data_IF_772867310734
#
_entry.id   IF_772867310734
#
_cell.length_a   1.000
_cell.length_b   1.000
_cell.length_c   1.000
_cell.angle_alpha   90.00
_cell.angle_beta   90.00
_cell.angle_gamma   90.00
#
_symmetry.space_group_name_H-M   'P 1'
#
loop_
_entity.id
_entity.type
_entity.pdbx_description
1 polymer ?
#
# COMPACT_ATOMS: atom_id res chain seq x y z
N UNK A 1 2.31 11.64 -11.63
CA UNK A 1 1.74 10.85 -13.19
C UNK A 1 0.25 10.59 -13.13
N UNK A 2 -0.27 10.06 -12.16
CA UNK A 2 -1.94 9.87 -12.06
C UNK A 2 -2.73 11.50 -12.34
N UNK A 3 -2.04 12.18 -11.61
CA UNK A 3 -2.99 13.50 -11.75
C UNK A 3 -2.46 14.33 -13.69
N UNK A 4 -1.44 13.95 -14.34
CA UNK A 4 -0.89 14.35 -15.20
C UNK A 4 -1.89 13.75 -16.60
N UNK A 5 -2.93 12.54 -15.87
CA UNK A 5 -3.15 11.86 -16.46
C UNK A 5 -4.94 11.65 -16.97
N UNK A 6 -5.32 13.10 -15.81
CA UNK A 6 -6.45 13.56 -15.22
C UNK A 6 -7.37 12.46 -14.28
N UNK A 7 -6.73 12.02 -13.29
CA UNK A 7 -7.51 11.46 -12.19
C UNK A 7 -7.22 12.58 -10.96
N UNK A 8 -8.40 12.21 -10.54
CA UNK A 8 -8.49 12.84 -9.12
C UNK A 8 -7.52 12.02 -8.31
N UNK A 9 -6.58 12.59 -7.72
CA UNK A 9 -5.96 12.28 -6.83
C UNK A 9 -6.14 12.15 -4.94
N UNK A 10 -6.76 11.58 -4.32
CA UNK A 10 -6.60 11.56 -2.77
C UNK A 10 -6.05 10.93 -2.29
N UNK A 11 -4.80 11.54 -1.17
CA UNK A 11 -4.01 10.75 -0.07
C UNK A 11 -4.46 10.51 1.01
N UNK A 12 -3.98 9.52 2.00
CA UNK A 12 -4.37 9.08 2.99
C UNK A 12 -2.94 8.47 3.54
N UNK A 13 -2.30 9.48 4.17
CA UNK A 13 -1.17 9.00 5.46
C UNK A 13 -0.94 9.52 6.44
N UNK A 14 -0.20 8.83 7.40
CA UNK A 14 -0.63 9.43 9.37
C UNK A 14 0.87 9.83 9.58
N UNK A 15 1.65 10.12 8.44
CA UNK A 15 2.95 11.27 8.65
C UNK A 15 3.31 10.30 9.23
N UNK A 16 3.60 9.45 9.94
CA UNK A 16 4.98 9.24 11.03
C UNK A 16 5.72 8.48 10.74
N UNK A 17 6.20 8.80 9.02
CA UNK A 17 7.57 8.22 8.19
C UNK A 17 7.74 9.20 6.92
N UNK A 18 6.68 9.76 7.07
CA UNK A 18 6.96 11.46 5.99
C UNK A 18 6.30 12.99 6.43
N UNK A 19 6.45 13.73 5.39
CA UNK A 19 5.46 14.68 5.87
C UNK A 19 4.50 15.60 4.97
N UNK A 20 4.03 16.77 5.52
CA UNK A 20 3.35 17.62 4.43
C UNK A 20 3.80 18.41 3.41
N UNK A 21 5.21 18.44 3.28
CA UNK A 21 6.01 18.56 2.00
C UNK A 21 5.73 18.38 0.84
N UNK A 22 5.62 16.75 1.30
CA UNK A 22 5.83 16.01 0.06
C UNK A 22 4.11 16.28 -1.40
N UNK A 23 2.68 17.26 -0.70
CA UNK A 23 2.09 17.75 -1.33
C UNK A 23 2.80 19.02 -1.96
N UNK A 24 3.67 19.72 -1.37
CA UNK A 24 3.89 20.89 -2.15
C UNK A 24 4.97 20.82 -3.06
N UNK A 25 5.97 19.34 -3.48
CA UNK A 25 6.42 18.97 -3.72
C UNK A 25 5.68 18.25 -5.24
N UNK A 26 4.46 17.97 -4.81
CA UNK A 26 3.65 16.89 -5.96
C UNK A 26 3.11 18.18 -7.04
N UNK A 27 2.80 19.21 -5.80
CA UNK A 27 2.12 20.41 -6.68
C UNK A 27 3.37 21.12 -7.54
N UNK A 28 4.31 21.29 -7.47
CA UNK A 28 5.48 21.93 -8.18
C UNK A 28 5.37 21.26 -9.33
N UNK A 29 5.77 19.63 -8.97
CA UNK A 29 5.53 18.59 -10.43
C UNK A 29 4.75 18.78 -11.49
N UNK A 30 3.74 18.86 -10.90
CA UNK A 30 1.72 18.29 -11.63
C UNK A 30 1.21 19.72 -11.86
N UNK A 31 1.50 20.54 -11.14
CA UNK A 31 0.83 21.83 -11.36
C UNK A 31 -0.64 21.76 -10.56
N UNK A 32 -0.69 20.78 -9.70
CA UNK A 32 -2.28 20.29 -8.84
C UNK A 32 -1.83 20.13 -7.52
N UNK A 33 -2.52 20.57 -6.73
CA UNK A 33 -2.38 19.81 -5.17
C UNK A 33 -3.32 19.01 -5.11
N UNK A 34 -2.86 17.83 -4.58
CA UNK A 34 -3.49 16.36 -4.32
C UNK A 34 -4.24 16.85 -2.99
N UNK A 35 -5.43 16.27 -2.78
CA UNK A 35 -5.84 16.39 -1.43
C UNK A 35 -5.58 15.55 -0.54
N UNK A 36 -4.87 16.14 0.97
CA UNK A 36 -3.75 14.76 1.57
C UNK A 36 -5.10 14.90 3.15
N UNK A 37 -5.47 14.01 3.60
CA UNK A 37 -6.14 13.22 4.88
C UNK A 37 -5.09 12.51 5.49
N UNK A 38 -4.73 13.66 6.52
CA UNK A 38 -3.34 12.88 7.70
C UNK A 38 -4.28 12.00 8.68
N UNK A 39 -4.63 10.71 8.27
CA UNK A 39 -5.15 9.64 9.15
C UNK A 39 -4.33 8.27 9.02
N UNK A 40 -4.29 7.78 10.22
CA UNK A 40 -4.17 6.46 10.46
C UNK A 40 -4.89 5.16 10.66
N UNK A 41 -4.81 4.52 9.14
CA UNK A 41 -5.65 3.51 8.72
C UNK A 41 -6.21 2.66 9.64
N UNK A 42 -5.37 2.55 10.82
CA UNK A 42 -5.66 1.04 12.19
C UNK A 42 -7.06 1.66 12.50
N UNK A 43 -7.20 3.28 12.62
CA UNK A 43 -8.45 3.91 13.01
C UNK A 43 -9.98 4.07 12.27
N UNK A 44 -10.25 2.61 12.74
CA UNK A 44 -11.38 2.16 11.77
C UNK A 44 -12.59 3.16 11.50
N UNK A 45 -13.26 3.46 12.63
CA UNK A 45 -14.36 5.00 12.46
C UNK A 45 -13.86 6.21 11.60
N UNK A 46 -12.67 6.54 11.62
CA UNK A 46 -11.75 7.32 10.84
C UNK A 46 -11.63 7.00 9.34
N UNK A 47 -11.52 5.94 8.88
CA UNK A 47 -11.70 5.14 7.95
C UNK A 47 -12.71 5.03 6.98
N UNK A 48 -13.42 4.70 8.22
CA UNK A 48 -15.27 4.68 7.36
C UNK A 48 -15.78 5.82 7.09
N UNK A 49 -15.35 6.89 8.09
CA UNK A 49 -15.72 8.30 7.99
C UNK A 49 -15.82 8.89 6.65
N UNK A 50 -14.17 8.97 6.12
CA UNK A 50 -13.19 9.42 4.87
C UNK A 50 -14.45 8.36 4.07
N UNK A 51 -14.60 6.91 3.77
CA UNK A 51 -15.26 6.33 2.64
C UNK A 51 -16.87 6.71 2.59
N UNK A 52 -17.30 7.73 3.63
CA UNK A 52 -18.03 8.36 3.80
C UNK A 52 -18.21 9.29 3.10
N UNK A 53 -17.26 9.87 3.22
CA UNK A 53 -16.94 11.30 2.95
C UNK A 53 -16.49 11.36 0.87
N UNK A 54 -15.96 10.48 0.44
CA UNK A 54 -16.11 9.59 -1.00
C UNK A 54 -16.72 8.79 -1.38
N UNK A 55 -18.04 8.57 -1.52
CA UNK A 55 -18.78 7.70 -1.95
C UNK A 55 -18.07 7.10 -3.46
N UNK A 56 -17.68 7.82 -4.36
CA UNK A 56 -17.83 7.65 -5.51
C UNK A 56 -16.42 6.80 -6.01
N UNK A 57 -15.64 6.58 -4.75
CA UNK A 57 -14.31 6.42 -5.11
C UNK A 57 -13.82 5.17 -5.22
N UNK A 58 -13.60 4.61 -6.56
CA UNK A 58 -13.56 3.16 -6.84
C UNK A 58 -12.16 2.60 -7.37
N UNK A 59 -10.97 3.44 -7.15
CA UNK A 59 -9.76 3.12 -7.51
C UNK A 59 -8.73 3.25 -6.33
N UNK A 60 -7.79 2.02 -5.59
CA UNK A 60 -7.16 2.70 -4.11
C UNK A 60 -5.97 1.54 -5.00
N UNK A 61 -5.24 2.42 -4.49
CA UNK A 61 -4.12 2.09 -4.62
C UNK A 61 -3.17 2.11 -3.39
N UNK A 62 -2.80 1.02 -2.75
CA UNK A 62 -2.32 0.89 -1.08
C UNK A 62 -1.07 0.45 -0.87
N UNK A 63 -0.35 1.79 -0.57
CA UNK A 63 0.97 1.71 -0.33
C UNK A 63 1.24 1.23 1.52
N UNK A 64 -0.08 1.79 2.12
CA UNK A 64 0.30 1.81 3.14
C UNK A 64 1.06 1.05 4.08
N UNK A 65 1.78 0.73 5.17
CA UNK A 65 2.81 -0.16 5.76
C UNK A 65 3.92 -0.07 5.83
N UNK A 66 4.12 -0.53 6.89
CA UNK A 66 5.81 -0.59 7.58
C UNK A 66 6.16 -1.71 6.41
N UNK A 67 7.77 -1.52 6.79
CA UNK A 67 8.49 -2.41 5.31
C UNK A 67 10.04 -2.39 5.99
N UNK A 68 10.43 -2.19 7.11
CA UNK A 68 11.65 -2.57 7.28
C UNK A 68 11.68 -3.77 8.00
N UNK A 69 12.68 -4.68 7.12
CA UNK A 69 12.54 -6.01 7.32
C UNK A 69 13.59 -6.45 9.09
N UNK A 70 14.04 -5.63 9.24
CA UNK A 70 14.72 -5.94 10.40
C UNK A 70 14.01 -5.25 11.62
N UNK A 71 13.44 -4.39 11.44
CA UNK A 71 12.36 -3.66 12.67
C UNK A 71 11.20 -4.80 12.45
N UNK A 72 10.53 -5.12 11.67
CA UNK A 72 9.43 -6.01 11.88
C UNK A 72 9.91 -7.27 12.70
N UNK A 73 11.29 -7.90 12.92
CA UNK A 73 12.53 -8.78 14.02
C UNK A 73 11.56 -8.73 15.18
N UNK A 74 12.15 -7.30 14.90
CA UNK A 74 12.18 -6.70 16.60
C UNK A 74 11.05 -6.24 17.41
N UNK A 75 9.74 -5.95 16.40
CA UNK A 75 8.13 -5.79 16.92
C UNK A 75 7.34 -6.24 15.93
N UNK A 76 7.41 -7.64 15.61
CA UNK A 76 6.55 -8.36 15.03
C UNK A 76 4.78 -7.78 15.15
N UNK A 77 4.32 -7.82 16.17
CA UNK A 77 2.48 -7.18 16.28
C UNK A 77 2.94 -5.86 16.07
N UNK A 78 3.43 -4.90 16.21
CA UNK A 78 2.95 -3.47 15.86
C UNK A 78 3.17 -3.78 13.84
N UNK A 79 4.11 -4.55 13.03
CA UNK A 79 3.96 -5.02 11.89
C UNK A 79 2.91 -5.47 11.20
N UNK A 80 2.40 -6.56 12.18
CA UNK A 80 0.90 -7.18 11.89
C UNK A 80 -0.13 -6.53 11.87
N UNK A 81 -0.38 -5.84 13.14
CA UNK A 81 -1.53 -4.44 13.47
C UNK A 81 -1.79 -3.40 12.66
N UNK A 82 -0.74 -3.05 12.52
CA UNK A 82 -0.19 -1.79 11.53
C UNK A 82 -0.58 -2.57 9.80
N UNK A 83 -0.06 -3.25 9.41
CA UNK A 83 0.29 -3.51 7.86
C UNK A 83 -1.15 -4.23 7.78
N UNK A 84 -1.75 -5.33 8.53
CA UNK A 84 -2.78 -5.82 8.45
C UNK A 84 -4.48 -5.39 8.30
N UNK A 85 -4.09 -4.68 9.99
CA UNK A 85 -5.33 -3.87 10.28
C UNK A 85 -6.04 -2.53 9.66
N UNK A 86 -4.91 -1.91 8.92
CA UNK A 86 -4.80 -1.17 7.84
C UNK A 86 -5.65 -1.79 6.96
N UNK A 87 -5.00 -2.44 5.78
CA UNK A 87 -5.92 -3.50 5.23
C UNK A 87 -6.92 -3.76 5.41
N UNK A 88 -7.56 -4.26 6.63
CA UNK A 88 -8.46 -5.26 7.18
C UNK A 88 -9.71 -3.67 7.06
N UNK A 89 -9.22 -2.56 7.38
CA UNK A 89 -10.24 -1.24 7.80
C UNK A 89 -10.36 -0.92 6.32
N UNK A 90 -9.56 -0.57 5.31
CA UNK A 90 -10.02 -0.23 3.99
C UNK A 90 -10.56 -1.09 3.41
N UNK A 91 -10.31 -2.67 3.33
CA UNK A 91 -10.99 -3.59 2.42
C UNK A 91 -13.00 -3.70 3.04
N UNK A 92 -13.28 -3.67 4.25
CA UNK A 92 -14.36 -3.70 5.18
C UNK A 92 -14.95 -2.14 4.13
N UNK A 93 -14.73 -0.69 3.98
CA UNK A 93 -15.06 0.12 3.77
C UNK A 93 -15.31 0.35 1.67
N UNK A 94 -14.64 -0.85 1.41
CA UNK A 94 -14.96 -1.48 -0.25
C UNK A 94 -16.06 -2.59 -0.81
N UNK A 95 -16.52 -2.89 0.43
CA UNK A 95 -17.45 -4.30 0.60
C UNK A 95 -18.80 -3.66 0.28
N UNK A 96 -19.39 -3.59 -1.44
CA UNK A 96 -20.97 -3.45 -1.53
C UNK A 96 -20.22 -2.32 -2.51
N UNK A 97 -19.47 -2.04 -3.22
CA UNK A 97 -19.06 -0.77 -4.25
C UNK A 97 -19.26 -1.34 -5.32
N UNK A 98 -19.57 -0.96 -5.98
CA UNK A 98 -19.37 -0.90 -7.73
C UNK A 98 -18.45 -0.81 -8.23
N UNK A 99 -17.57 -1.97 -8.83
CA UNK A 99 -16.45 -1.85 -9.49
C UNK A 99 -15.22 -0.96 -9.22
N UNK A 100 -14.94 -1.58 -8.22
CA UNK A 100 -13.65 -1.43 -7.47
C UNK A 100 -12.21 -1.94 -7.91
N UNK A 101 -10.99 -1.31 -7.94
CA UNK A 101 -10.26 -1.57 -8.47
C UNK A 101 -9.17 -1.41 -7.28
N UNK A 102 -8.06 -2.49 -7.24
CA UNK A 102 -7.43 -2.35 -5.63
C UNK A 102 -6.39 -2.51 -6.34
N UNK A 103 -5.11 -1.77 -6.19
CA UNK A 103 -4.05 -2.54 -6.32
C UNK A 103 -3.39 -2.00 -4.69
N UNK A 104 -2.30 -3.11 -4.40
CA UNK A 104 -1.72 -3.48 -3.09
C UNK A 104 0.05 -3.65 -3.70
N UNK A 105 0.36 -2.47 -3.03
CA UNK A 105 1.97 -3.48 -2.40
C UNK A 105 2.10 -4.30 -1.99
N UNK A 106 2.64 -5.42 -3.00
CA UNK A 106 3.36 -6.56 -2.32
C UNK A 106 4.58 -6.39 -2.25
N UNK A 107 5.50 -7.51 -1.98
CA UNK A 107 6.70 -7.67 -1.75
C UNK A 107 7.45 -8.92 -2.98
N UNK A 108 8.49 -8.64 -3.21
CA UNK A 108 9.10 -10.23 -3.28
C UNK A 108 9.52 -10.97 -2.09
N UNK A 109 9.52 -10.02 -0.80
CA UNK A 109 10.10 -11.46 0.00
C UNK A 109 8.51 -11.91 0.86
N UNK A 110 7.77 -11.91 -0.41
CA UNK A 110 6.27 -13.47 0.00
C UNK A 110 6.78 -14.44 -1.08
N UNK A 111 8.17 -14.51 -1.97
CA UNK A 111 8.32 -16.10 -1.95
C UNK A 111 9.71 -16.40 -1.23
N UNK A 112 10.07 -16.39 -0.25
CA UNK A 112 10.83 -16.63 0.69
C UNK A 112 12.07 -16.72 0.17
N UNK A 113 13.03 -17.94 0.04
CA UNK A 113 14.26 -18.34 -0.04
C UNK A 113 13.86 -18.82 -1.54
N UNK A 114 14.31 -18.03 -2.32
CA UNK A 114 13.82 -18.76 -3.98
C UNK A 114 14.97 -20.12 -4.56
N UNK A 115 14.61 -21.06 -5.03
CA UNK A 115 15.51 -22.00 -5.84
C UNK A 115 16.33 -21.43 -6.66
N UNK A 116 15.91 -20.44 -7.75
CA UNK A 116 15.77 -20.17 -9.05
C UNK A 116 15.49 -18.60 -9.50
N UNK A 117 16.81 -18.26 -10.20
CA UNK A 117 16.87 -16.87 -10.61
C UNK A 117 16.91 -16.74 -12.11
N UNK A 118 16.58 -15.42 -12.82
CA UNK A 118 15.44 -14.81 -12.25
C UNK A 118 14.18 -15.40 -11.48
N UNK A 119 13.32 -14.31 -10.77
CA UNK A 119 12.04 -14.93 -9.52
C UNK A 119 11.37 -14.51 -10.74
N UNK A 120 10.36 -15.23 -11.58
CA UNK A 120 8.83 -15.07 -11.51
C UNK A 120 7.93 -15.34 -11.21
N UNK A 121 6.61 -14.55 -11.58
CA UNK A 121 5.51 -14.58 -11.04
C UNK A 121 4.61 -16.14 -9.94
N UNK A 122 5.56 -17.16 -11.72
CA UNK A 122 5.20 -18.50 -11.50
C UNK A 122 6.00 -19.19 -10.35
N UNK A 123 6.80 -17.99 -9.62
CA UNK A 123 8.09 -18.81 -8.73
C UNK A 123 7.10 -19.53 -7.01
N UNK A 124 7.22 -20.58 -6.27
CA UNK A 124 6.35 -21.09 -5.38
C UNK A 124 6.41 -20.04 -4.02
N UNK A 125 5.30 -19.43 -3.84
CA UNK A 125 5.57 -18.89 -2.46
C UNK A 125 6.11 -19.94 -1.36
N UNK A 126 7.11 -19.58 -0.39
CA UNK A 126 7.61 -20.18 0.49
C UNK A 126 7.21 -19.76 1.98
N UNK A 127 7.70 -20.39 2.78
CA UNK A 127 7.89 -19.72 4.10
C UNK A 127 8.37 -17.98 4.02
N UNK A 128 7.62 -16.99 5.02
CA UNK A 128 8.26 -15.98 4.97
C UNK A 128 9.32 -15.68 5.77
N UNK A 129 10.49 -15.19 4.93
CA UNK A 129 11.49 -15.11 6.18
C UNK A 129 11.59 -14.19 7.24
N UNK A 130 10.60 -13.37 7.03
CA UNK A 130 10.73 -12.08 7.93
C UNK A 130 8.81 -12.30 8.62
N UNK A 131 8.56 -11.29 9.87
CA UNK A 131 7.10 -10.52 9.99
C UNK A 131 6.63 -9.94 8.94
N UNK A 132 7.57 -9.15 8.35
CA UNK A 132 7.57 -8.22 7.19
C UNK A 132 6.53 -8.87 6.25
N UNK A 133 7.66 -9.95 5.20
CA UNK A 133 7.33 -11.01 4.47
C UNK A 133 6.23 -11.23 4.66
N UNK A 134 5.84 -11.90 5.86
CA UNK A 134 4.48 -12.89 6.02
C UNK A 134 2.88 -11.71 6.22
N UNK A 135 3.33 -10.37 6.71
CA UNK A 135 2.29 -9.47 6.63
C UNK A 135 1.65 -9.28 4.73
N UNK A 136 2.55 -9.62 3.82
CA UNK A 136 2.30 -9.47 2.47
C UNK A 136 1.91 -10.39 1.91
N UNK A 137 2.10 -11.98 2.78
CA UNK A 137 1.78 -12.78 1.82
C UNK A 137 0.11 -13.03 2.59
N UNK A 138 0.06 -12.58 4.16
CA UNK A 138 -1.53 -12.89 4.45
C UNK A 138 -2.60 -11.87 4.06
N UNK A 139 -1.42 -10.46 3.37
CA UNK A 139 -2.35 -9.70 3.13
C UNK A 139 -2.51 -9.90 1.21
N UNK A 140 -2.46 -10.52 0.33
CA UNK A 140 -2.49 -11.27 -0.36
C UNK A 140 -3.51 -12.10 -0.27
N UNK A 141 -3.45 -13.04 0.81
CA UNK A 141 -4.41 -13.90 0.96
C UNK A 141 -5.64 -13.23 1.38
N UNK A 142 -5.51 -12.73 2.23
CA UNK A 142 -7.06 -11.84 2.12
C UNK A 142 -7.84 -11.13 1.18
N UNK A 143 -7.19 -10.53 0.64
CA UNK A 143 -7.27 -9.80 -0.89
C UNK A 143 -7.90 -11.27 -1.90
N UNK A 144 -7.42 -12.08 -2.06
CA UNK A 144 -7.96 -12.76 -2.58
C UNK A 144 -9.34 -13.53 -1.97
N UNK A 145 -9.10 -13.46 -1.09
CA UNK A 145 -10.53 -14.69 -0.49
C UNK A 145 -11.42 -13.03 -0.74
N UNK A 146 -11.46 -12.09 -0.67
CA UNK A 146 -12.31 -10.46 -0.47
C UNK A 146 -12.76 -10.62 -1.75
N UNK A 147 -11.36 -10.81 -2.99
CA UNK A 147 -11.70 -10.60 -4.23
C UNK A 147 -12.93 -11.92 -4.58
N UNK A 148 -12.78 -12.89 -4.32
CA UNK A 148 -13.61 -14.09 -4.83
C UNK A 148 -14.86 -13.94 -3.86
N UNK A 149 -14.97 -13.38 -3.23
CA UNK A 149 -16.39 -12.90 -2.07
C UNK A 149 -17.23 -11.58 -2.69
N UNK A 150 -16.44 -10.88 -3.97
CA UNK A 150 -16.95 -9.60 -4.23
C UNK A 150 -16.74 -9.89 -5.91
N UNK A 151 -17.34 -9.70 -6.80
CA UNK A 151 -17.62 -9.58 -7.62
C UNK A 151 -17.21 -8.78 -8.88
N UNK A 152 -17.39 -7.63 -7.70
CA UNK A 152 -17.07 -6.22 -8.54
C UNK A 152 -15.63 -5.47 -7.96
N UNK A 153 -15.02 -6.06 -7.10
CA UNK A 153 -13.93 -5.97 -6.92
C UNK A 153 -12.16 -6.57 -7.31
N UNK A 154 -11.50 -5.84 -8.22
CA UNK A 154 -10.68 -6.55 -8.91
C UNK A 154 -9.25 -5.46 -8.17
N UNK A 155 -8.66 -7.35 -8.10
CA UNK A 155 -6.87 -7.13 -7.46
C UNK A 155 -6.01 -6.92 -8.30
N UNK A 156 -4.90 -6.11 -8.00
CA UNK A 156 -4.15 -6.16 -8.41
C UNK A 156 -2.70 -6.13 -7.69
N UNK A 157 -1.87 -7.29 -7.61
CA UNK A 157 -0.83 -7.64 -6.47
C UNK A 157 0.52 -7.50 -7.12
N UNK A 158 0.74 -6.03 -6.41
CA UNK A 158 2.55 -5.68 -7.21
C UNK A 158 3.99 -6.32 -5.92
N UNK A 159 4.65 -7.30 -6.48
CA UNK A 159 5.43 -7.82 -5.89
C UNK A 159 6.52 -6.99 -6.53
N UNK A 160 6.95 -5.80 -5.74
CA UNK A 160 7.93 -5.36 -5.83
C UNK A 160 9.09 -5.90 -5.38
N UNK A 161 10.56 -6.10 -6.12
CA UNK A 161 11.94 -6.08 -5.33
C UNK A 161 12.19 -4.79 -4.94
N UNK A 162 13.31 -4.57 -4.99
CA UNK A 162 13.71 -2.91 -4.37
C UNK A 162 14.02 -1.99 -5.14
N UNK A 163 12.75 -1.17 -5.72
CA UNK A 163 12.98 -0.12 -6.76
C UNK A 163 14.58 0.74 -6.19
N UNK A 164 14.69 1.31 -7.72
CA UNK A 164 15.81 2.20 -7.14
C UNK A 164 15.20 3.60 -8.05
N UNK A 165 15.85 5.10 -7.79
CA UNK A 165 15.66 6.19 -8.58
C UNK A 165 14.71 7.15 -7.82
N UNK A 166 14.62 8.20 -8.26
CA UNK A 166 13.88 9.04 -7.45
C UNK A 166 13.13 10.22 -8.99
N UNK A 167 12.05 10.91 -8.81
CA UNK A 167 11.85 11.39 -9.93
C UNK A 167 12.50 12.47 -9.92
N UNK A 168 13.19 13.10 -11.00
CA UNK A 168 14.01 13.70 -12.44
C UNK A 168 14.03 15.14 -12.12
N UNK A 169 12.83 15.49 -11.53
CA UNK A 169 12.93 17.16 -10.65
C UNK A 169 13.79 16.95 -9.28
N UNK A 170 14.49 15.88 -8.78
CA UNK A 170 14.73 16.15 -6.93
C UNK A 170 14.09 16.26 -6.33
N UNK A 171 12.53 16.84 -6.58
CA UNK A 171 11.56 17.30 -5.87
C UNK A 171 11.02 16.18 -4.65
N UNK A 172 11.12 14.95 -5.43
CA UNK A 172 10.17 13.70 -4.62
C UNK A 172 11.19 12.48 -4.38
N UNK A 173 11.45 11.81 -3.88
CA UNK A 173 12.66 10.83 -3.17
C UNK A 173 11.82 9.99 -2.02
N UNK A 174 12.89 8.84 -1.89
CA UNK A 174 12.62 7.83 -0.64
C UNK A 174 13.34 8.83 0.27
N UNK A 175 12.62 8.82 1.65
CA UNK A 175 13.69 9.27 2.74
C UNK A 175 13.42 8.06 3.56
N UNK A 176 14.54 7.15 3.86
CA UNK A 176 14.70 6.05 4.55
C UNK A 176 15.63 6.90 5.66
N UNK A 177 14.93 6.16 7.23
CA UNK A 177 15.81 6.10 8.58
C UNK A 177 16.44 5.28 8.65
N UNK A 178 16.77 4.90 7.60
CA UNK A 178 17.84 3.58 8.01
C UNK A 178 18.06 2.91 6.40
N UNK A 179 18.75 1.16 6.51
CA UNK A 179 19.12 0.60 5.44
C UNK A 179 17.75 0.13 4.77
N UNK A 180 17.16 0.53 3.46
CA UNK A 180 15.72 -0.79 3.18
C UNK A 180 16.33 -1.84 2.85
#
# INVERSE_FOLDING_TARGET
VLQQKGFEVVIIDDLSNSSESVVNAITKITGIAPVLHVLDLKHKEAVKHFFITYPDLTNVIHFAAYKAVGESVEDPIAYYDNNLGSLINVLQNLKGRESVNFIFSSSCTVYGEADEFPITELAPIKEALSPYGNTKQIGEGIIRDFARANSNFNAILLRYFNPIGAHHSGLIGERSNGIP
#
